data_IF_589627633296
#
_entry.id   IF_589627633296
#
_cell.length_a   1.000
_cell.length_b   1.000
_cell.length_c   1.000
_cell.angle_alpha   90.00
_cell.angle_beta   90.00
_cell.angle_gamma   90.00
#
_symmetry.space_group_name_H-M   'P 1'
#
loop_
_entity.id
_entity.type
_entity.pdbx_description
1 polymer ?
2 polymer ?
3 non-polymer ?
4 non-polymer ?
5 non-polymer ?
6 water ?
#
# COMPACT_ATOMS: atom_id res chain seq x y z
N UNK A 2 -1.56 4.50 -20.30
CA UNK A 2 -1.04 4.48 -18.90
C UNK A 2 -1.25 3.10 -18.26
N UNK A 3 -0.74 2.07 -18.93
CA UNK A 3 -0.87 0.69 -18.47
C UNK A 3 -2.35 0.37 -18.19
N UNK A 5 -4.28 -0.62 -15.16
CA UNK A 5 -4.54 -0.85 -13.75
C UNK A 5 -5.10 0.37 -13.03
N UNK A 6 -5.72 0.14 -11.88
CA UNK A 6 -6.35 1.21 -11.11
C UNK A 6 -5.46 1.75 -9.99
N UNK A 7 -4.97 0.86 -9.13
CA UNK A 7 -4.11 1.29 -8.04
C UNK A 7 -2.77 0.59 -8.05
N UNK A 9 -0.05 -0.67 -5.10
CA UNK A 9 0.31 -0.76 -3.68
C UNK A 9 1.76 -1.18 -3.54
N UNK A 10 2.50 -0.43 -2.74
CA UNK A 10 3.90 -0.72 -2.47
C UNK A 10 3.90 -1.54 -1.18
N UNK A 11 4.54 -2.71 -1.20
CA UNK A 11 4.60 -3.58 -0.04
C UNK A 11 6.02 -3.98 0.27
N UNK A 12 6.38 -3.92 1.57
CA UNK A 12 7.71 -4.29 2.02
C UNK A 12 7.65 -5.53 2.93
N UNK A 13 8.61 -6.44 2.77
CA UNK A 13 8.67 -7.63 3.60
C UNK A 13 9.92 -7.49 4.46
N UNK A 14 9.75 -7.42 5.78
CA UNK A 14 10.88 -7.26 6.68
C UNK A 14 10.93 -8.32 7.76
N UNK A 15 12.12 -8.51 8.32
CA UNK A 15 12.31 -9.49 9.38
C UNK A 15 13.74 -9.99 9.34
N UNK A 16 14.17 -10.67 10.41
CA UNK A 16 15.53 -11.20 10.52
C UNK A 16 15.96 -12.02 9.31
N UNK A 17 17.27 -12.01 9.04
CA UNK A 17 17.82 -12.77 7.93
C UNK A 17 17.51 -14.27 8.08
N UNK A 18 17.25 -14.92 6.95
CA UNK A 18 16.94 -16.36 6.91
C UNK A 18 15.55 -16.77 7.34
N UNK A 19 14.71 -15.81 7.73
CA UNK A 19 13.36 -16.17 8.14
C UNK A 19 12.55 -16.64 6.92
N UNK A 20 13.02 -16.28 5.73
CA UNK A 20 12.35 -16.69 4.51
C UNK A 20 11.53 -15.59 3.82
N UNK A 21 12.06 -14.37 3.83
CA UNK A 21 11.36 -13.27 3.21
C UNK A 21 11.34 -13.41 1.69
N UNK A 22 12.51 -13.59 1.10
CA UNK A 22 12.61 -13.76 -0.35
C UNK A 22 11.82 -14.97 -0.86
N UNK A 23 11.95 -16.09 -0.17
CA UNK A 23 11.24 -17.30 -0.55
C UNK A 23 9.77 -17.02 -0.62
N UNK A 24 9.26 -16.33 0.39
CA UNK A 24 7.85 -15.98 0.46
C UNK A 24 7.46 -15.21 -0.79
N UNK A 25 8.37 -14.36 -1.26
CA UNK A 25 8.14 -13.59 -2.46
C UNK A 25 8.15 -14.47 -3.72
N UNK A 26 9.28 -15.13 -3.97
CA UNK A 26 9.40 -15.99 -5.14
C UNK A 26 8.27 -17.00 -5.27
N UNK A 27 7.65 -17.35 -4.14
CA UNK A 27 6.53 -18.29 -4.16
C UNK A 27 5.24 -17.60 -4.58
N UNK A 28 5.13 -16.32 -4.25
CA UNK A 28 3.93 -15.57 -4.59
C UNK A 28 4.01 -15.07 -6.02
N UNK A 29 5.19 -14.61 -6.41
CA UNK A 29 5.42 -14.09 -7.74
C UNK A 29 5.55 -15.19 -8.79
N UNK A 30 6.66 -15.92 -8.74
CA UNK A 30 6.95 -16.99 -9.69
C UNK A 30 6.57 -18.41 -9.25
N UNK A 31 6.15 -18.57 -8.00
CA UNK A 31 5.78 -19.88 -7.48
C UNK A 31 6.97 -20.83 -7.64
N UNK A 32 8.04 -20.56 -6.90
CA UNK A 32 9.25 -21.37 -6.97
C UNK A 32 10.04 -21.32 -5.67
N UNK A 33 10.32 -22.50 -5.10
CA UNK A 33 11.08 -22.61 -3.85
C UNK A 33 12.48 -23.16 -4.13
N UNK A 34 13.46 -22.69 -3.35
CA UNK A 34 14.83 -23.15 -3.53
C UNK A 34 15.55 -23.26 -2.18
N UNK A 35 15.74 -24.49 -1.69
CA UNK A 35 16.41 -24.76 -0.42
C UNK A 35 17.71 -23.98 -0.21
N UNK A 36 18.26 -23.42 -1.29
CA UNK A 36 19.50 -22.66 -1.19
C UNK A 36 19.26 -21.38 -0.40
N UNK A 37 20.34 -20.79 0.11
CA UNK A 37 20.23 -19.56 0.89
C UNK A 37 21.18 -18.46 0.40
N UNK A 38 20.66 -17.59 -0.45
CA UNK A 38 21.46 -16.48 -0.97
C UNK A 38 20.98 -15.19 -0.31
N UNK A 39 21.67 -14.77 0.76
CA UNK A 39 21.30 -13.56 1.46
C UNK A 39 21.14 -12.42 0.47
N UNK A 40 20.06 -11.67 0.61
CA UNK A 40 19.76 -10.53 -0.26
C UNK A 40 20.69 -9.35 -0.03
N UNK A 41 21.12 -8.73 -1.13
CA UNK A 41 22.02 -7.59 -1.05
C UNK A 41 21.25 -6.27 -1.04
N UNK A 42 21.01 -5.74 0.16
CA UNK A 42 20.29 -4.48 0.28
C UNK A 42 18.80 -4.67 0.07
N UNK A 43 18.34 -4.42 -1.15
CA UNK A 43 16.93 -4.55 -1.49
C UNK A 43 16.74 -5.06 -2.91
N UNK A 44 15.50 -5.41 -3.22
CA UNK A 44 15.13 -5.89 -4.54
C UNK A 44 13.61 -5.91 -4.56
N UNK A 45 13.00 -5.96 -5.75
CA UNK A 45 11.56 -5.98 -5.81
C UNK A 45 11.00 -6.67 -7.05
N UNK A 46 9.70 -6.96 -6.99
CA UNK A 46 9.02 -7.61 -8.08
C UNK A 46 7.66 -6.94 -8.23
N UNK A 47 7.10 -7.04 -9.43
CA UNK A 47 5.80 -6.46 -9.73
C UNK A 47 4.82 -7.54 -10.11
N UNK A 48 3.59 -7.41 -9.64
CA UNK A 48 2.56 -8.40 -9.92
C UNK A 48 1.21 -7.72 -9.92
N UNK A 49 0.48 -7.86 -11.03
CA UNK A 49 -0.84 -7.27 -11.13
C UNK A 49 -1.86 -8.33 -10.78
N UNK A 50 -2.83 -7.96 -9.96
CA UNK A 50 -3.87 -8.89 -9.57
C UNK A 50 -5.18 -8.16 -9.74
N UNK A 51 -6.28 -8.92 -9.78
CA UNK A 51 -7.61 -8.35 -9.92
C UNK A 51 -8.39 -8.78 -8.70
N UNK A 52 -8.64 -7.85 -7.80
CA UNK A 52 -9.35 -8.17 -6.57
C UNK A 52 -10.23 -7.01 -6.15
N UNK A 53 -11.36 -7.32 -5.55
CA UNK A 53 -12.30 -6.30 -5.10
C UNK A 53 -12.71 -5.41 -6.28
N UNK A 54 -13.01 -6.04 -7.42
CA UNK A 54 -13.44 -5.34 -8.62
C UNK A 54 -12.46 -4.25 -9.05
N UNK A 55 -11.16 -4.44 -8.78
CA UNK A 55 -10.14 -3.46 -9.16
C UNK A 55 -8.86 -4.12 -9.63
N UNK A 56 -8.22 -3.55 -10.63
CA UNK A 56 -6.95 -4.09 -11.11
C UNK A 56 -5.88 -3.44 -10.23
N UNK A 57 -5.17 -4.26 -9.47
CA UNK A 57 -4.17 -3.72 -8.57
C UNK A 57 -2.77 -4.15 -8.91
N UNK A 58 -1.89 -3.17 -9.10
CA UNK A 58 -0.50 -3.48 -9.38
C UNK A 58 0.25 -3.44 -8.06
N UNK A 59 0.88 -4.57 -7.71
CA UNK A 59 1.62 -4.67 -6.47
C UNK A 59 3.11 -4.59 -6.71
N UNK A 60 3.76 -3.63 -6.07
CA UNK A 60 5.21 -3.52 -6.19
C UNK A 60 5.71 -4.07 -4.85
N UNK A 61 6.12 -5.33 -4.85
CA UNK A 61 6.57 -5.98 -3.62
C UNK A 61 8.06 -5.98 -3.41
N UNK A 62 8.53 -5.24 -2.40
CA UNK A 62 9.96 -5.15 -2.09
C UNK A 62 10.41 -6.19 -1.08
N UNK A 63 11.58 -6.76 -1.34
CA UNK A 63 12.19 -7.77 -0.50
C UNK A 63 13.42 -7.11 0.11
N UNK A 64 13.41 -6.93 1.43
CA UNK A 64 14.52 -6.28 2.12
C UNK A 64 15.52 -7.23 2.77
N UNK A 65 16.74 -6.75 2.97
CA UNK A 65 17.79 -7.54 3.60
C UNK A 65 17.57 -7.49 5.09
N UNK A 66 17.62 -8.65 5.74
CA UNK A 66 17.41 -8.69 7.18
C UNK A 66 18.61 -8.32 8.01
N UNK A 67 19.81 -8.55 7.48
CA UNK A 67 21.04 -8.24 8.19
C UNK A 67 21.15 -6.78 8.59
N UNK A 68 21.58 -6.55 9.83
CA UNK A 68 21.73 -5.21 10.38
C UNK A 68 22.64 -4.35 9.52
N UNK A 69 23.32 -4.98 8.57
CA UNK A 69 24.24 -4.29 7.70
C UNK A 69 23.57 -3.25 6.79
N UNK A 70 22.44 -3.61 6.19
CA UNK A 70 21.74 -2.70 5.27
C UNK A 70 20.58 -1.92 5.87
N UNK A 71 20.56 -1.79 7.19
CA UNK A 71 19.49 -1.07 7.88
C UNK A 71 19.15 0.28 7.25
N UNK A 72 20.16 1.16 7.13
CA UNK A 72 19.95 2.50 6.58
C UNK A 72 19.37 2.55 5.18
N UNK A 73 19.85 1.69 4.29
CA UNK A 73 19.33 1.67 2.93
C UNK A 73 17.94 1.06 2.83
N UNK A 74 17.64 0.05 3.64
CA UNK A 74 16.33 -0.59 3.59
C UNK A 74 15.25 0.25 4.26
N UNK A 75 15.62 0.92 5.36
CA UNK A 75 14.67 1.74 6.08
C UNK A 75 14.27 2.97 5.26
N UNK A 76 15.14 3.34 4.33
CA UNK A 76 14.88 4.50 3.48
C UNK A 76 13.67 4.25 2.58
N UNK A 77 13.35 2.99 2.32
CA UNK A 77 12.20 2.66 1.49
C UNK A 77 10.90 2.44 2.26
N UNK A 78 10.94 2.58 3.58
CA UNK A 78 9.74 2.38 4.38
C UNK A 78 8.69 3.45 4.15
N UNK A 79 9.11 4.71 4.15
CA UNK A 79 8.16 5.81 3.98
C UNK A 79 7.23 5.75 2.77
N UNK A 80 7.53 4.88 1.81
CA UNK A 80 6.65 4.78 0.66
C UNK A 80 5.67 3.62 0.75
N UNK A 81 5.90 2.72 1.71
CA UNK A 81 5.08 1.53 1.91
C UNK A 81 3.66 1.75 2.41
N UNK A 83 1.88 -1.21 3.07
CA UNK A 83 1.70 -2.39 3.88
C UNK A 83 2.99 -3.14 4.15
N UNK A 84 3.07 -3.77 5.31
CA UNK A 84 4.25 -4.54 5.68
C UNK A 84 3.94 -5.97 6.03
N UNK A 85 4.90 -6.82 5.74
CA UNK A 85 4.82 -8.22 6.08
C UNK A 85 6.05 -8.39 6.98
N UNK A 86 5.80 -8.49 8.28
CA UNK A 86 6.87 -8.65 9.26
C UNK A 86 6.90 -10.12 9.59
N UNK A 88 8.83 -13.91 10.85
CA UNK A 88 9.83 -14.53 11.70
C UNK A 88 9.73 -16.02 11.45
N UNK A 89 10.74 -16.76 11.89
CA UNK A 89 10.78 -18.21 11.71
C UNK A 89 10.15 -18.85 12.95
N UNK A 90 9.21 -19.78 12.76
CA UNK A 90 8.57 -20.43 13.91
C UNK A 90 9.51 -21.41 14.58
N UNK A 91 10.70 -21.61 14.00
CA UNK A 91 11.69 -22.52 14.55
C UNK A 91 12.90 -21.75 15.08
N UNK A 92 12.75 -20.43 15.18
CA UNK A 92 13.84 -19.58 15.67
C UNK A 92 13.36 -18.54 16.68
N UNK A 93 13.66 -18.78 17.95
CA UNK A 93 13.25 -17.89 19.03
C UNK A 93 13.77 -16.47 18.83
N UNK A 94 15.04 -16.35 18.47
CA UNK A 94 15.61 -15.03 18.26
C UNK A 94 14.80 -14.18 17.28
N UNK A 95 14.56 -14.71 16.08
CA UNK A 95 13.81 -13.96 15.07
C UNK A 95 12.46 -13.52 15.63
N UNK A 96 11.87 -14.34 16.49
CA UNK A 96 10.58 -14.00 17.08
C UNK A 96 10.76 -12.93 18.16
N UNK A 97 11.92 -12.94 18.83
CA UNK A 97 12.19 -11.95 19.88
C UNK A 97 12.43 -10.59 19.22
N UNK A 98 12.90 -10.62 17.98
CA UNK A 98 13.19 -9.41 17.24
C UNK A 98 11.93 -8.68 16.78
N UNK A 99 10.81 -9.39 16.68
CA UNK A 99 9.58 -8.76 16.21
C UNK A 99 9.32 -7.39 16.83
N UNK A 100 9.31 -7.33 18.16
CA UNK A 100 9.08 -6.06 18.84
C UNK A 100 9.90 -4.93 18.21
N UNK A 101 11.18 -5.20 17.96
CA UNK A 101 12.08 -4.21 17.36
C UNK A 101 11.62 -3.77 15.98
N UNK A 102 11.41 -4.74 15.08
CA UNK A 102 10.96 -4.39 13.75
C UNK A 102 9.72 -3.54 13.85
N UNK A 103 8.86 -3.85 14.81
CA UNK A 103 7.64 -3.07 15.01
C UNK A 103 8.00 -1.61 15.26
N UNK A 104 9.01 -1.39 16.08
CA UNK A 104 9.46 -0.04 16.38
C UNK A 104 9.99 0.60 15.10
N UNK A 105 10.83 -0.15 14.40
CA UNK A 105 11.44 0.26 13.14
C UNK A 105 10.36 0.79 12.20
N UNK A 106 9.21 0.12 12.19
CA UNK A 106 8.12 0.51 11.32
C UNK A 106 7.47 1.81 11.79
N UNK A 107 7.28 1.94 13.10
CA UNK A 107 6.66 3.13 13.66
C UNK A 107 7.50 4.38 13.37
N UNK A 108 8.81 4.19 13.33
CA UNK A 108 9.76 5.26 13.08
C UNK A 108 9.88 5.74 11.62
N UNK A 109 10.17 4.82 10.70
CA UNK A 109 10.36 5.17 9.31
C UNK A 109 9.16 5.09 8.36
N UNK A 110 7.96 4.84 8.87
CA UNK A 110 6.81 4.75 7.97
C UNK A 110 5.65 5.63 8.38
N UNK A 111 4.72 5.81 7.46
CA UNK A 111 3.55 6.63 7.73
C UNK A 111 2.59 5.90 8.65
N UNK A 112 1.53 6.59 9.05
CA UNK A 112 0.56 6.04 9.99
C UNK A 112 -0.41 4.98 9.47
N UNK A 113 -1.01 5.21 8.31
CA UNK A 113 -1.96 4.25 7.78
C UNK A 113 -1.32 2.90 7.43
N UNK A 114 0.01 2.85 7.40
CA UNK A 114 0.73 1.63 7.08
C UNK A 114 0.12 0.43 7.77
N UNK A 115 -0.34 -0.53 6.98
CA UNK A 115 -0.95 -1.75 7.51
C UNK A 115 0.14 -2.80 7.70
N UNK A 116 0.08 -3.52 8.82
CA UNK A 116 1.10 -4.53 9.11
C UNK A 116 0.54 -5.91 9.39
N UNK A 117 1.15 -6.92 8.79
CA UNK A 117 0.74 -8.31 9.01
C UNK A 117 1.92 -9.10 9.58
N UNK A 118 1.68 -9.77 10.70
CA UNK A 118 2.72 -10.58 11.33
C UNK A 118 2.64 -12.01 10.80
N UNK A 119 3.69 -12.47 10.15
CA UNK A 119 3.72 -13.80 9.58
C UNK A 119 4.76 -14.72 10.21
N UNK A 120 4.31 -15.87 10.72
CA UNK A 120 5.21 -16.84 11.30
C UNK A 120 5.44 -17.85 10.20
N UNK A 121 6.62 -17.81 9.57
CA UNK A 121 6.94 -18.70 8.46
C UNK A 121 7.55 -20.06 8.82
N UNK A 122 7.52 -20.96 7.84
CA UNK A 122 8.04 -22.32 7.98
C UNK A 122 7.19 -23.21 8.86
N UNK A 123 5.87 -23.02 8.84
CA UNK A 123 4.99 -23.84 9.66
C UNK A 123 4.90 -25.28 9.15
N UNK A 124 5.83 -25.64 8.26
CA UNK A 124 5.90 -27.00 7.71
C UNK A 124 6.86 -27.78 8.60
N UNK A 126 7.10 -28.49 11.65
CA UNK A 126 6.46 -28.68 12.94
C UNK A 126 7.34 -29.41 13.94
N UNK A 127 8.41 -30.05 13.44
CA UNK A 127 9.32 -30.80 14.29
C UNK A 127 10.27 -29.88 15.04
N UNK A 128 10.64 -28.77 14.38
CA UNK A 128 11.56 -27.81 14.96
C UNK A 128 10.87 -26.56 15.49
N UNK A 129 9.56 -26.64 15.69
CA UNK A 129 8.78 -25.51 16.19
C UNK A 129 9.18 -25.14 17.62
N UNK A 130 9.51 -23.87 17.83
CA UNK A 130 9.90 -23.38 19.15
C UNK A 130 8.94 -22.31 19.65
N UNK A 131 8.24 -21.67 18.71
CA UNK A 131 7.27 -20.63 19.07
C UNK A 131 5.87 -21.19 18.83
N UNK A 132 5.01 -21.10 19.83
CA UNK A 132 3.65 -21.61 19.70
C UNK A 132 2.74 -20.60 19.03
N UNK A 133 1.74 -21.11 18.31
CA UNK A 133 0.79 -20.27 17.62
C UNK A 133 0.14 -19.30 18.59
N UNK A 134 -0.16 -19.78 19.79
CA UNK A 134 -0.79 -18.93 20.80
C UNK A 134 0.07 -17.72 21.18
N UNK A 135 1.40 -17.87 21.09
CA UNK A 135 2.30 -16.75 21.42
C UNK A 135 2.35 -15.73 20.30
N UNK A 136 2.48 -16.21 19.07
CA UNK A 136 2.53 -15.32 17.93
C UNK A 136 1.22 -14.53 17.91
N UNK A 137 0.12 -15.26 17.96
CA UNK A 137 -1.20 -14.66 17.97
C UNK A 137 -1.28 -13.62 19.08
N UNK A 138 -0.84 -14.00 20.27
CA UNK A 138 -0.88 -13.12 21.42
C UNK A 138 -0.07 -11.84 21.17
N UNK A 139 1.09 -11.99 20.54
CA UNK A 139 1.94 -10.83 20.25
C UNK A 139 1.25 -9.96 19.19
N UNK A 140 0.73 -10.62 18.15
CA UNK A 140 0.05 -9.91 17.08
C UNK A 140 -1.08 -9.03 17.63
N UNK A 141 -1.86 -9.58 18.56
CA UNK A 141 -2.97 -8.83 19.16
C UNK A 141 -2.44 -7.66 19.96
N UNK A 142 -1.32 -7.88 20.64
CA UNK A 142 -0.71 -6.85 21.47
C UNK A 142 -0.08 -5.71 20.64
N UNK A 143 0.26 -5.99 19.38
CA UNK A 143 0.85 -4.99 18.50
C UNK A 143 -0.20 -4.40 17.56
N UNK A 144 -1.38 -5.00 17.55
CA UNK A 144 -2.46 -4.54 16.68
C UNK A 144 -2.31 -5.00 15.25
N UNK A 145 -1.66 -6.14 15.04
CA UNK A 145 -1.45 -6.69 13.70
C UNK A 145 -2.29 -7.94 13.50
N UNK A 146 -2.54 -8.28 12.23
CA UNK A 146 -3.29 -9.47 11.88
C UNK A 146 -2.25 -10.57 11.96
N UNK A 147 -2.68 -11.80 12.24
CA UNK A 147 -1.72 -12.90 12.36
C UNK A 147 -1.95 -14.09 11.44
N UNK A 148 -0.86 -14.52 10.81
CA UNK A 148 -0.90 -15.67 9.91
C UNK A 148 0.31 -16.56 10.11
N UNK A 149 0.10 -17.86 9.99
CA UNK A 149 1.19 -18.80 10.12
C UNK A 149 1.21 -19.48 8.76
N UNK A 150 2.36 -19.43 8.09
CA UNK A 150 2.44 -20.00 6.76
C UNK A 150 3.79 -20.61 6.43
N UNK A 151 3.91 -21.10 5.21
CA UNK A 151 5.13 -21.71 4.73
C UNK A 151 5.37 -21.45 3.24
N UNK A 152 6.52 -20.86 2.93
CA UNK A 152 6.88 -20.59 1.55
C UNK A 152 7.02 -21.92 0.84
N UNK A 153 7.94 -22.75 1.34
CA UNK A 153 8.24 -24.08 0.80
C UNK A 153 7.02 -24.88 0.35
N UNK A 154 6.04 -25.03 1.24
CA UNK A 154 4.83 -25.80 0.92
C UNK A 154 3.64 -24.92 0.55
N UNK A 155 3.90 -23.83 -0.16
CA UNK A 155 2.87 -22.88 -0.59
C UNK A 155 1.60 -22.97 0.23
N UNK A 156 1.70 -22.61 1.51
CA UNK A 156 0.55 -22.66 2.41
C UNK A 156 0.32 -21.31 3.09
N UNK A 157 -0.93 -20.84 3.02
CA UNK A 157 -1.31 -19.59 3.64
C UNK A 157 -0.50 -18.38 3.16
N UNK A 158 0.23 -18.54 2.05
CA UNK A 158 1.03 -17.44 1.53
C UNK A 158 0.16 -16.47 0.70
N UNK A 159 -0.56 -16.98 -0.28
CA UNK A 159 -1.41 -16.11 -1.07
C UNK A 159 -2.42 -15.43 -0.18
N UNK A 160 -2.94 -16.17 0.80
CA UNK A 160 -3.92 -15.61 1.74
C UNK A 160 -3.34 -14.47 2.56
N UNK A 161 -2.01 -14.43 2.69
CA UNK A 161 -1.37 -13.37 3.44
C UNK A 161 -1.42 -12.08 2.63
N UNK A 162 -0.91 -12.13 1.40
CA UNK A 162 -0.93 -10.96 0.53
C UNK A 162 -2.36 -10.51 0.28
N UNK A 163 -3.27 -11.44 0.08
CA UNK A 163 -4.66 -11.08 -0.18
C UNK A 163 -5.28 -10.37 1.01
N UNK A 164 -4.85 -10.73 2.23
CA UNK A 164 -5.40 -10.07 3.40
C UNK A 164 -4.80 -8.67 3.51
N UNK A 165 -3.51 -8.56 3.16
CA UNK A 165 -2.82 -7.26 3.20
C UNK A 165 -3.58 -6.32 2.26
N UNK A 166 -3.67 -6.73 0.99
CA UNK A 166 -4.38 -5.96 -0.02
C UNK A 166 -5.78 -5.51 0.42
N UNK A 167 -6.59 -6.44 0.93
CA UNK A 167 -7.94 -6.06 1.36
C UNK A 167 -7.91 -5.11 2.55
N UNK A 168 -6.94 -5.29 3.42
CA UNK A 168 -6.81 -4.42 4.59
C UNK A 168 -6.49 -3.00 4.13
N UNK A 169 -5.58 -2.89 3.17
CA UNK A 169 -5.21 -1.60 2.61
C UNK A 169 -6.43 -1.00 1.90
N UNK A 170 -7.16 -1.83 1.16
CA UNK A 170 -8.34 -1.34 0.46
C UNK A 170 -9.37 -0.76 1.43
N UNK A 171 -9.55 -1.41 2.57
CA UNK A 171 -10.51 -0.93 3.56
C UNK A 171 -10.02 0.37 4.22
N UNK A 172 -8.71 0.56 4.30
CA UNK A 172 -8.20 1.77 4.91
C UNK A 172 -8.40 2.90 3.90
N UNK A 174 -10.88 2.98 1.64
CA UNK A 174 -12.30 3.26 1.70
C UNK A 174 -12.68 4.05 2.95
N UNK A 175 -11.94 3.83 4.03
CA UNK A 175 -12.22 4.50 5.30
C UNK A 175 -11.69 5.93 5.30
N UNK A 176 -10.68 6.19 4.48
CA UNK A 176 -10.07 7.52 4.42
C UNK A 176 -10.96 8.52 3.67
N UNK A 177 -12.10 8.07 3.17
CA UNK A 177 -12.98 8.96 2.44
C UNK A 177 -14.35 9.07 3.12
N UNK A 178 -14.45 10.03 4.04
CA UNK A 178 -15.68 10.31 4.79
C UNK A 178 -16.17 9.09 5.58
N UNK B 8 28.35 3.02 9.69
CA UNK B 8 27.98 2.20 8.49
C UNK B 8 29.05 1.16 8.16
N UNK B 9 29.25 0.94 6.87
CA UNK B 9 30.23 -0.03 6.38
C UNK B 9 30.60 0.27 4.94
N UNK B 10 31.60 -0.45 4.44
CA UNK B 10 32.06 -0.27 3.06
C UNK B 10 31.11 -1.05 2.14
N UNK B 11 31.39 -1.01 0.85
CA UNK B 11 30.55 -1.71 -0.13
C UNK B 11 31.28 -1.85 -1.47
N UNK B 12 31.73 -3.06 -1.76
CA UNK B 12 32.45 -3.34 -3.00
C UNK B 12 31.62 -3.05 -4.26
N UNK B 13 31.21 -4.11 -4.94
CA UNK B 13 30.40 -4.00 -6.15
C UNK B 13 28.93 -4.09 -5.77
N UNK B 14 28.67 -4.30 -4.48
CA UNK B 14 27.31 -4.41 -3.98
C UNK B 14 26.51 -3.22 -4.50
N UNK B 15 27.11 -2.03 -4.43
CA UNK B 15 26.47 -0.82 -4.92
C UNK B 15 25.98 -1.07 -6.34
N UNK B 16 26.86 -1.65 -7.14
CA UNK B 16 26.56 -1.96 -8.53
C UNK B 16 25.29 -2.83 -8.65
N UNK B 17 25.13 -3.75 -7.71
CA UNK B 17 23.98 -4.65 -7.68
C UNK B 17 22.71 -3.91 -7.23
N UNK B 18 22.89 -2.97 -6.31
CA UNK B 18 21.78 -2.18 -5.77
C UNK B 18 21.33 -1.08 -6.73
N UNK B 19 22.28 -0.34 -7.26
CA UNK B 19 21.96 0.74 -8.19
C UNK B 19 21.07 0.24 -9.32
N UNK B 20 21.25 -1.01 -9.73
CA UNK B 20 20.42 -1.56 -10.80
C UNK B 20 18.96 -1.51 -10.36
N UNK B 21 18.68 -2.11 -9.20
CA UNK B 21 17.34 -2.12 -8.64
C UNK B 21 16.81 -0.70 -8.57
N UNK B 22 17.64 0.20 -8.05
CA UNK B 22 17.26 1.61 -7.94
C UNK B 22 16.89 2.16 -9.30
N UNK B 23 17.76 1.95 -10.27
CA UNK B 23 17.56 2.43 -11.64
C UNK B 23 16.22 2.01 -12.22
N UNK B 24 15.88 0.72 -12.08
CA UNK B 24 14.62 0.24 -12.64
C UNK B 24 13.43 0.57 -11.75
N UNK B 25 13.70 1.16 -10.59
CA UNK B 25 12.65 1.54 -9.68
C UNK B 25 12.32 2.99 -10.01
N UNK B 26 13.36 3.75 -10.33
CA UNK B 26 13.21 5.16 -10.69
C UNK B 26 12.54 5.29 -12.05
N UNK B 27 12.69 4.27 -12.88
CA UNK B 27 12.08 4.29 -14.20
C UNK B 27 10.58 4.04 -14.03
N UNK B 29 9.00 4.93 -11.40
CA UNK B 29 8.50 6.14 -10.76
C UNK B 29 8.16 7.21 -11.81
N UNK B 30 8.95 7.24 -12.88
CA UNK B 30 8.73 8.19 -13.95
C UNK B 30 7.38 7.93 -14.61
N UNK B 32 4.92 6.34 -13.31
CA UNK B 32 3.86 6.55 -12.35
C UNK B 32 3.48 8.03 -12.33
N UNK B 33 4.47 8.89 -12.53
CA UNK B 33 4.23 10.33 -12.54
C UNK B 33 3.44 10.74 -13.77
N UNK B 34 3.58 9.97 -14.85
CA UNK B 34 2.86 10.26 -16.08
C UNK B 34 1.42 9.78 -15.99
N UNK B 35 1.23 8.65 -15.33
CA UNK B 35 -0.09 8.07 -15.15
C UNK B 35 -0.91 9.03 -14.29
N UNK B 36 -0.31 9.46 -13.18
CA UNK B 36 -0.95 10.38 -12.25
C UNK B 36 -1.11 11.77 -12.87
N UNK B 37 -0.07 12.18 -13.59
CA UNK B 37 -0.10 13.48 -14.25
C UNK B 37 -1.32 13.66 -15.12
N UNK B 38 -1.64 12.64 -15.93
CA UNK B 38 -2.80 12.71 -16.81
C UNK B 38 -4.09 12.83 -16.01
N UNK B 39 -4.20 12.06 -14.94
CA UNK B 39 -5.38 12.09 -14.10
C UNK B 39 -5.54 13.47 -13.47
N UNK B 40 -4.45 14.01 -12.94
CA UNK B 40 -4.48 15.31 -12.30
C UNK B 40 -4.82 16.43 -13.28
N UNK B 41 -4.22 16.39 -14.46
CA UNK B 41 -4.46 17.41 -15.46
C UNK B 41 -5.91 17.42 -15.92
N UNK B 42 -6.47 16.23 -16.12
CA UNK B 42 -7.86 16.12 -16.56
C UNK B 42 -8.77 16.78 -15.53
N UNK B 43 -8.44 16.55 -14.26
CA UNK B 43 -9.21 17.11 -13.17
C UNK B 43 -9.15 18.64 -13.15
N UNK B 44 -7.96 19.21 -13.31
CA UNK B 44 -7.80 20.67 -13.32
C UNK B 44 -8.66 21.32 -14.39
N UNK B 45 -8.66 20.72 -15.57
CA UNK B 45 -9.47 21.23 -16.65
C UNK B 45 -10.93 21.30 -16.20
N UNK B 47 -12.03 21.70 -13.25
CA UNK B 47 -12.12 22.80 -12.30
C UNK B 47 -12.23 24.15 -13.01
N UNK B 48 -11.42 24.32 -14.05
CA UNK B 48 -11.44 25.57 -14.81
C UNK B 48 -12.78 25.83 -15.46
N UNK B 49 -13.56 24.78 -15.71
CA UNK B 49 -14.86 24.93 -16.35
C UNK B 49 -16.03 25.21 -15.43
N UNK B 50 -15.75 25.49 -14.17
CA UNK B 50 -16.80 25.80 -13.20
C UNK B 50 -17.39 27.13 -13.66
N UNK B 51 -18.71 27.18 -13.79
CA UNK B 51 -19.37 28.40 -14.24
C UNK B 51 -20.24 29.10 -13.20
N UNK B 52 -20.64 28.35 -12.17
CA UNK B 52 -21.49 28.92 -11.12
C UNK B 52 -20.77 29.33 -9.85
N UNK B 53 -21.55 29.63 -8.81
CA UNK B 53 -20.97 30.04 -7.53
C UNK B 53 -21.33 29.10 -6.39
N UNK B 54 -22.26 28.19 -6.65
CA UNK B 54 -22.66 27.24 -5.62
C UNK B 54 -23.65 27.80 -4.62
N UNK B 55 -24.05 29.05 -4.83
CA UNK B 55 -24.98 29.71 -3.93
C UNK B 55 -26.40 29.66 -4.50
N UNK B 56 -26.71 30.59 -5.40
CA UNK B 56 -28.02 30.62 -6.02
C UNK B 56 -28.03 29.84 -7.33
N UNK B 57 -26.88 29.81 -8.00
CA UNK B 57 -26.77 29.08 -9.26
C UNK B 57 -25.75 27.95 -9.13
N UNK B 58 -26.17 26.75 -9.54
CA UNK B 58 -25.31 25.55 -9.48
C UNK B 58 -23.84 25.88 -9.72
N UNK B 59 -22.98 25.22 -8.96
CA UNK B 59 -21.54 25.46 -9.06
C UNK B 59 -20.89 25.05 -10.37
N UNK B 60 -21.38 23.98 -10.99
CA UNK B 60 -20.78 23.53 -12.25
C UNK B 60 -21.26 24.28 -13.49
N UNK B 61 -22.50 23.99 -13.93
CA UNK B 61 -23.06 24.63 -15.13
C UNK B 61 -23.30 26.13 -14.98
N UNK B 62 -23.95 26.53 -13.89
CA UNK B 62 -24.22 27.95 -13.68
C UNK B 62 -25.69 28.31 -13.70
N UNK B 63 -26.55 27.34 -13.97
CA UNK B 63 -27.99 27.58 -14.00
C UNK B 63 -28.51 27.82 -12.60
N UNK B 64 -29.42 28.77 -12.46
CA UNK B 64 -30.00 29.10 -11.16
C UNK B 64 -30.78 27.94 -10.57
N UNK B 65 -30.93 27.95 -9.25
CA UNK B 65 -31.65 26.89 -8.53
C UNK B 65 -32.89 27.45 -7.85
N UNK B 66 -33.88 26.59 -7.63
CA UNK B 66 -35.09 27.03 -6.96
C UNK B 66 -36.39 26.86 -7.73
N UNK B 68 -37.11 27.65 -10.49
CA UNK B 68 -36.89 27.54 -11.92
C UNK B 68 -37.10 26.10 -12.40
N UNK B 69 -37.58 25.24 -11.50
CA UNK B 69 -37.82 23.85 -11.85
C UNK B 69 -36.57 22.99 -11.74
N UNK B 70 -35.49 23.57 -11.22
CA UNK B 70 -34.23 22.85 -11.06
C UNK B 70 -33.99 22.39 -9.62
N UNK B 71 -34.16 21.10 -9.38
CA UNK B 71 -33.94 20.54 -8.06
C UNK B 71 -32.49 20.79 -7.65
N UNK B 72 -32.22 20.74 -6.35
CA UNK B 72 -30.86 20.99 -5.87
C UNK B 72 -30.47 20.15 -4.66
N UNK B 73 -29.16 20.02 -4.48
CA UNK B 73 -28.60 19.29 -3.35
C UNK B 73 -27.28 19.97 -2.98
N UNK B 74 -26.74 19.59 -1.82
CA UNK B 74 -25.49 20.17 -1.36
C UNK B 74 -24.46 19.09 -1.49
N UNK B 75 -23.28 19.43 -1.98
CA UNK B 75 -22.23 18.45 -2.15
C UNK B 75 -21.48 18.26 -0.83
N UNK B 76 -21.41 17.00 -0.40
CA UNK B 76 -20.74 16.63 0.83
C UNK B 76 -19.27 17.01 0.93
N UNK B 77 -18.60 17.18 -0.21
CA UNK B 77 -17.18 17.50 -0.18
C UNK B 77 -16.78 18.96 -0.33
N UNK B 78 -17.48 19.73 -1.14
CA UNK B 78 -17.10 21.13 -1.30
C UNK B 78 -18.17 22.04 -0.68
N UNK B 79 -19.24 21.43 -0.18
CA UNK B 79 -20.31 22.18 0.47
C UNK B 79 -21.11 23.16 -0.39
N UNK B 80 -20.91 23.12 -1.70
CA UNK B 80 -21.65 24.03 -2.57
C UNK B 80 -22.92 23.38 -3.08
N UNK B 81 -23.83 24.20 -3.59
CA UNK B 81 -25.08 23.68 -4.13
C UNK B 81 -24.89 23.28 -5.57
N UNK B 82 -25.41 22.11 -5.92
CA UNK B 82 -25.32 21.57 -7.27
C UNK B 82 -26.68 21.04 -7.68
N UNK B 83 -27.01 21.16 -8.95
CA UNK B 83 -28.29 20.66 -9.42
C UNK B 83 -28.16 19.16 -9.52
N UNK B 84 -29.29 18.47 -9.48
CA UNK B 84 -29.31 17.01 -9.55
C UNK B 84 -28.69 16.49 -10.86
N UNK B 85 -28.53 17.40 -11.83
CA UNK B 85 -27.96 17.05 -13.13
C UNK B 85 -26.43 16.96 -13.01
N UNK B 86 -25.84 17.94 -12.35
CA UNK B 86 -24.39 17.95 -12.15
C UNK B 86 -23.99 17.24 -10.87
N UNK B 87 -24.92 16.49 -10.28
CA UNK B 87 -24.62 15.81 -9.04
C UNK B 87 -24.75 14.30 -9.14
N UNK B 88 -24.07 13.60 -8.24
CA UNK B 88 -24.11 12.15 -8.24
C UNK B 88 -24.50 11.60 -6.87
N UNK B 89 -25.66 10.96 -6.80
CA UNK B 89 -26.11 10.38 -5.55
C UNK B 89 -25.28 9.13 -5.27
N UNK B 90 -24.45 9.18 -4.23
CA UNK B 90 -23.62 8.03 -3.86
C UNK B 90 -24.42 7.28 -2.81
N UNK B 91 -24.21 5.97 -2.70
CA UNK B 91 -24.96 5.19 -1.74
C UNK B 91 -24.26 3.93 -1.26
N UNK B 92 -24.31 3.71 0.05
CA UNK B 92 -23.71 2.53 0.65
C UNK B 92 -24.80 1.69 1.30
N UNK B 93 -24.57 1.24 2.53
CA UNK B 93 -25.55 0.43 3.26
C UNK B 93 -26.13 1.23 4.42
N UNK B 94 -26.61 2.44 4.13
CA UNK B 94 -27.17 3.32 5.15
C UNK B 94 -27.97 4.46 4.53
N UNK B 95 -29.22 4.66 4.98
CA UNK B 95 -30.10 5.73 4.49
C UNK B 95 -29.46 7.11 4.50
N UNK B 96 -30.15 8.10 3.91
CA UNK B 96 -29.65 9.46 3.85
C UNK B 96 -28.26 9.47 3.18
N UNK B 97 -28.21 9.06 1.90
CA UNK B 97 -26.97 9.01 1.11
C UNK B 97 -26.36 10.38 0.88
N UNK B 98 -25.04 10.41 0.71
CA UNK B 98 -24.35 11.67 0.48
C UNK B 98 -24.23 11.94 -1.02
N UNK B 99 -24.33 13.21 -1.40
CA UNK B 99 -24.21 13.60 -2.80
C UNK B 99 -22.84 14.19 -3.10
N UNK B 100 -22.43 14.08 -4.35
CA UNK B 100 -21.16 14.63 -4.75
C UNK B 100 -21.32 15.33 -6.10
N UNK B 101 -20.70 16.50 -6.22
CA UNK B 101 -20.76 17.23 -7.49
C UNK B 101 -19.82 16.40 -8.38
N UNK B 102 -19.96 16.50 -9.69
CA UNK B 102 -19.10 15.70 -10.56
C UNK B 102 -17.61 15.91 -10.33
N UNK B 103 -17.20 17.15 -10.06
CA UNK B 103 -15.77 17.42 -9.84
C UNK B 103 -15.20 16.71 -8.62
N UNK B 104 -15.93 16.70 -7.51
CA UNK B 104 -15.45 16.06 -6.30
C UNK B 104 -15.48 14.53 -6.40
N UNK B 105 -16.35 14.02 -7.26
CA UNK B 105 -16.44 12.59 -7.47
C UNK B 105 -15.16 12.17 -8.19
N UNK B 106 -14.75 12.95 -9.18
CA UNK B 106 -13.53 12.66 -9.92
C UNK B 106 -12.34 12.88 -9.00
N UNK B 107 -12.46 13.88 -8.13
CA UNK B 107 -11.41 14.21 -7.17
C UNK B 107 -11.10 12.96 -6.35
N UNK B 108 -12.15 12.32 -5.84
CA UNK B 108 -11.97 11.10 -5.05
C UNK B 108 -11.32 9.99 -5.86
N UNK B 109 -11.71 9.86 -7.12
CA UNK B 109 -11.11 8.83 -7.97
C UNK B 109 -9.62 9.08 -8.11
N UNK B 110 -9.24 10.35 -8.19
CA UNK B 110 -7.83 10.70 -8.35
C UNK B 110 -7.04 10.48 -7.07
N UNK B 111 -7.59 10.86 -5.94
CA UNK B 111 -6.83 10.68 -4.72
C UNK B 111 -6.77 9.21 -4.29
N UNK B 112 -7.50 8.35 -4.99
CA UNK B 112 -7.44 6.91 -4.71
C UNK B 112 -6.46 6.25 -5.67
N UNK B 113 -6.68 6.46 -6.97
CA UNK B 113 -5.84 5.87 -7.99
C UNK B 113 -4.39 6.35 -7.96
N UNK B 114 -4.13 7.49 -7.33
CA UNK B 114 -2.77 8.03 -7.28
C UNK B 114 -2.05 7.71 -5.97
N UNK B 115 -2.80 7.23 -4.99
CA UNK B 115 -2.21 6.90 -3.70
C UNK B 115 -2.12 8.09 -2.77
N UNK B 116 -2.60 9.25 -3.22
CA UNK B 116 -2.56 10.45 -2.37
C UNK B 116 -3.41 10.28 -1.13
N UNK B 117 -4.41 9.40 -1.20
CA UNK B 117 -5.27 9.17 -0.03
C UNK B 117 -4.43 8.68 1.15
N UNK B 118 -3.32 8.02 0.85
CA UNK B 118 -2.45 7.49 1.90
C UNK B 118 -1.60 8.58 2.55
N UNK B 119 -0.82 9.28 1.75
CA UNK B 119 0.06 10.34 2.25
C UNK B 119 -0.68 11.66 2.44
N UNK B 120 -1.98 11.65 2.20
CA UNK B 120 -2.78 12.86 2.33
C UNK B 120 -2.18 13.94 1.41
N UNK B 121 -1.51 13.48 0.35
CA UNK B 121 -0.88 14.39 -0.60
C UNK B 121 0.11 13.64 -1.47
N UNK B 122 0.82 14.36 -2.34
CA UNK B 122 1.80 13.73 -3.22
C UNK B 122 3.22 13.93 -2.69
N UNK B 123 3.84 12.85 -2.18
CA UNK B 123 5.21 12.89 -1.64
C UNK B 123 6.28 12.75 -2.71
N UNK B 124 7.54 12.90 -2.32
CA UNK B 124 8.68 12.81 -3.24
C UNK B 124 9.79 11.94 -2.64
N UNK B 125 9.86 10.68 -3.07
CA UNK B 125 10.86 9.74 -2.59
C UNK B 125 12.17 9.81 -3.39
N UNK B 126 13.03 10.76 -3.03
CA UNK B 126 14.30 10.94 -3.72
C UNK B 126 15.42 10.06 -3.13
N UNK B 127 15.55 8.85 -3.66
CA UNK B 127 16.59 7.92 -3.21
C UNK B 127 17.61 7.67 -4.33
N UNK B 128 18.54 8.62 -4.55
CA UNK B 128 19.56 8.50 -5.59
C UNK B 128 20.47 7.27 -5.47
N UNK B 129 21.37 7.12 -6.45
CA UNK B 129 22.28 5.98 -6.47
C UNK B 129 23.66 6.32 -5.93
N UNK B 130 24.12 5.57 -4.91
CA UNK B 130 25.45 5.79 -4.29
C UNK B 130 26.61 5.39 -5.21
#
# INVERSE_FOLDING_TARGET
GSHXFDYXFKILIIGNSSVGKTSFLFRYADDSFTPAFVSTVGIDFKVKTIYRNDKRIKLQIWDTAGLERYRTITTAYYRGAXGFILXYDITNEESFNAVQDWSTQIKTYSWDNAQVLLVGNKCDXEDERVVSSERGRQLADHLGFEFFEASAKDNINVKQTFERLVDVICEKXSESLDTADPAVTGAKQGPQLTDQQAPPHQD
GSHXRKQEELTDEEKEIINRVIARAEKXETXEQERIGRLVDRLETXRKNVAGDGVNRCILCGEQLGXLGSASVVCEDCKKNVCTKCGVETSNNRPHPVWLCKICLEQREVWKRSGAWFFKGFPKQVLPQPXPIK
#
